data_IF_469612926247
#
_entry.id   IF_469612926247
#
_cell.length_a   1.000
_cell.length_b   1.000
_cell.length_c   1.000
_cell.angle_alpha   90.00
_cell.angle_beta   90.00
_cell.angle_gamma   90.00
#
_symmetry.space_group_name_H-M   'P 1'
#
loop_
_entity.id
_entity.type
_entity.pdbx_description
1 polymer ?
#
# COMPACT_ATOMS: atom_id res chain seq x y z
N UNK A 1 -1.59 11.44 -2.85
CA UNK A 1 -0.89 10.85 -3.83
C UNK A 1 -1.13 9.02 -3.39
N UNK A 2 -0.95 8.72 -2.25
CA UNK A 2 -1.54 7.25 -1.48
C UNK A 2 -2.63 6.74 -1.38
N UNK A 3 -3.36 7.55 -0.65
CA UNK A 3 -5.29 7.61 -0.51
C UNK A 3 -5.81 7.55 -1.82
N UNK A 4 -5.66 8.47 -2.12
CA UNK A 4 -5.82 8.69 -3.72
C UNK A 4 -5.79 7.26 -4.93
N UNK A 5 -4.51 6.86 -4.81
CA UNK A 5 -4.35 5.76 -5.50
C UNK A 5 -5.01 4.64 -4.49
N UNK A 6 -5.24 4.22 -3.41
CA UNK A 6 -6.09 3.26 -2.39
C UNK A 6 -7.35 3.50 -2.84
N UNK A 7 -8.11 4.55 -3.12
CA UNK A 7 -9.27 5.02 -3.57
C UNK A 7 -10.17 4.51 -5.02
N UNK A 8 -9.15 4.84 -5.65
CA UNK A 8 -9.42 4.56 -7.00
C UNK A 8 -8.89 3.62 -7.65
N UNK A 9 -8.56 2.44 -6.84
CA UNK A 9 -7.79 1.12 -7.44
C UNK A 9 -8.79 -0.32 -6.45
N UNK A 10 -9.41 -0.68 -7.56
CA UNK A 10 -10.73 -2.18 -6.74
C UNK A 10 -9.28 -3.16 -6.40
N UNK A 11 -8.22 -3.17 -6.55
CA UNK A 11 -7.39 -4.09 -5.76
C UNK A 11 -7.36 -4.09 -4.58
N UNK A 12 -7.11 -2.67 -4.17
CA UNK A 12 -6.78 -1.94 -2.84
C UNK A 12 -7.96 -1.50 -1.81
N UNK A 13 -8.08 -1.64 -0.39
CA UNK A 13 -9.40 -0.91 0.74
C UNK A 13 -8.68 -0.40 1.77
N UNK A 14 -8.21 0.67 1.90
CA UNK A 14 -8.29 1.64 3.20
C UNK A 14 -9.01 0.73 3.95
N UNK A 15 -8.72 0.69 5.03
CA UNK A 15 -9.17 -0.09 6.85
C UNK A 15 -10.04 0.72 7.77
N UNK A 16 -9.56 2.17 7.22
CA UNK A 16 -9.70 3.23 7.98
C UNK A 16 -11.57 4.46 7.05
N UNK A 17 -12.31 4.73 7.69
CA UNK A 17 -12.66 5.74 7.45
C UNK A 17 -12.25 6.75 6.71
N UNK A 18 -12.60 7.84 6.06
CA UNK A 18 -11.66 8.82 5.33
C UNK A 18 -11.54 9.90 6.34
N UNK A 19 -11.84 10.11 6.97
CA UNK A 19 -12.12 11.46 8.27
C UNK A 19 -11.00 10.90 8.95
N UNK A 20 -11.00 9.94 9.52
CA UNK A 20 -9.87 9.15 10.64
C UNK A 20 -8.27 8.80 9.70
N UNK A 21 -8.64 8.71 8.86
CA UNK A 21 -7.04 8.45 8.14
C UNK A 21 -5.83 9.30 8.34
N UNK A 22 -4.56 8.36 8.61
CA UNK A 22 -3.85 8.73 9.54
C UNK A 22 -2.83 9.46 8.37
N UNK A 23 -1.99 10.43 8.32
CA UNK A 23 -1.44 10.76 7.25
C UNK A 23 -0.04 9.99 7.33
N UNK A 24 0.42 9.34 8.80
CA UNK A 24 1.82 8.80 9.04
C UNK A 24 1.37 7.18 8.79
N UNK A 25 0.49 6.61 9.09
CA UNK A 25 0.37 5.24 9.25
C UNK A 25 -0.86 4.90 8.26
N UNK A 26 -0.40 4.83 6.89
CA UNK A 26 -1.61 4.17 5.75
C UNK A 26 -1.85 2.92 5.78
N UNK A 27 -3.20 2.41 6.64
CA UNK A 27 -3.51 1.26 6.57
C UNK A 27 -4.35 0.89 5.46
N UNK A 28 -3.74 -0.54 4.65
CA UNK A 28 -4.91 -1.13 3.34
C UNK A 28 -4.60 -2.50 3.43
N UNK A 29 -5.67 -2.63 2.70
CA UNK A 29 -5.57 -4.60 2.59
C UNK A 29 -5.97 -4.70 0.95
N UNK A 30 -5.73 -5.85 0.97
CA UNK A 30 -6.44 -6.24 -0.65
C UNK A 30 -7.53 -6.74 -0.75
N UNK A 31 -8.15 -6.62 -1.86
CA UNK A 31 -9.66 -7.04 -1.70
C UNK A 31 -9.55 -9.04 -1.89
N UNK A 32 -8.37 -9.41 -3.16
CA UNK A 32 -7.88 -10.86 -2.79
C UNK A 32 -6.59 -11.31 -2.74
N UNK A 33 -7.10 -11.84 -1.05
CA UNK A 33 -6.09 -12.46 -0.42
C UNK A 33 -4.67 -12.93 -1.28
N UNK A 34 -5.53 -13.71 -2.13
CA UNK A 34 -4.69 -14.36 -2.80
C UNK A 34 -3.65 -13.96 -3.81
N UNK A 35 -3.73 -12.27 -4.18
CA UNK A 35 -2.66 -11.72 -4.76
C UNK A 35 -1.96 -10.94 -3.83
N UNK A 36 -2.24 -10.94 -2.47
CA UNK A 36 -1.20 -10.10 -1.42
C UNK A 36 0.16 -10.84 -1.90
N UNK A 37 0.97 -11.83 -1.83
CA UNK A 37 1.89 -12.47 -1.90
C UNK A 37 2.51 -12.20 -2.95
N UNK A 38 2.26 -11.89 -4.29
CA UNK A 38 2.19 -11.49 -5.59
C UNK A 38 3.01 -10.05 -5.41
N UNK A 39 1.67 -9.24 -5.02
CA UNK A 39 2.15 -7.93 -4.77
C UNK A 39 3.36 -7.65 -3.22
N UNK A 40 3.42 -8.58 -2.26
CA UNK A 40 4.86 -7.93 -1.65
C UNK A 40 5.93 -8.34 -2.50
N UNK A 41 6.27 -9.38 -3.32
CA UNK A 41 7.23 -10.01 -4.40
C UNK A 41 7.30 -8.37 -5.39
N UNK A 42 6.72 -8.30 -5.65
CA UNK A 42 6.73 -7.33 -6.51
C UNK A 42 7.47 -5.94 -5.91
N UNK A 43 6.89 -5.85 -4.78
CA UNK A 43 7.44 -4.52 -3.76
C UNK A 43 8.49 -4.81 -3.41
N UNK A 44 9.36 -5.81 -3.27
CA UNK A 44 10.74 -6.06 -2.96
C UNK A 44 11.40 -5.98 -3.90
N UNK A 45 11.11 -6.31 -5.23
CA UNK A 45 11.29 -6.37 -6.73
C UNK A 45 11.87 -4.96 -6.89
N UNK A 46 11.10 -3.99 -5.93
CA UNK A 46 10.81 -2.39 -6.24
C UNK A 46 11.23 -1.38 -5.11
N UNK A 47 12.34 -2.22 -4.16
CA UNK A 47 13.44 -1.59 -2.96
C UNK A 47 12.02 -1.23 -1.83
N UNK A 48 10.84 -1.68 -2.30
CA UNK A 48 9.45 -1.30 -0.98
C UNK A 48 9.77 -2.10 -0.21
N UNK A 49 10.49 -2.11 1.40
CA UNK A 49 10.47 -3.08 2.05
C UNK A 49 9.69 -2.32 3.46
N UNK A 50 9.60 -3.61 4.41
CA UNK A 50 8.57 -3.14 5.72
C UNK A 50 7.41 -2.90 5.26
N UNK A 51 6.55 -2.98 4.29
CA UNK A 51 4.98 -2.27 4.24
C UNK A 51 4.10 -3.37 4.31
N UNK A 52 4.46 -4.67 5.14
CA UNK A 52 3.86 -5.83 5.20
C UNK A 52 3.19 -5.59 6.54
N UNK A 53 2.04 -5.34 6.78
CA UNK A 53 0.89 -5.49 8.25
C UNK A 53 1.42 -5.69 9.57
N UNK A 54 0.63 -5.44 10.32
CA UNK A 54 1.17 -5.94 11.91
C UNK A 54 0.49 -7.59 11.47
N UNK A 55 1.24 -8.44 12.24
CA UNK A 55 0.88 -10.17 12.38
C UNK A 55 -0.49 -10.45 12.75
N UNK A 56 -1.28 -9.13 13.66
CA UNK A 56 -2.66 -9.47 14.22
C UNK A 56 -3.37 -8.10 13.06
N UNK A 57 -3.12 -7.32 12.05
CA UNK A 57 -4.27 -7.15 11.59
C UNK A 57 -4.30 -7.35 10.21
N UNK A 58 -2.99 -8.07 9.39
CA UNK A 58 -2.98 -8.63 8.18
C UNK A 58 -2.69 -7.51 7.46
N UNK A 59 -2.63 -7.99 5.88
CA UNK A 59 -2.88 -6.66 5.12
C UNK A 59 -1.56 -5.52 5.03
N UNK A 60 -1.79 -4.15 4.90
CA UNK A 60 -0.12 -3.41 4.44
C UNK A 60 -0.48 -2.44 5.57
N UNK A 61 1.02 -2.00 5.56
CA UNK A 61 0.59 -0.63 6.27
C UNK A 61 2.04 0.24 5.82
N UNK A 62 1.87 1.11 4.97
CA UNK A 62 3.05 2.21 4.75
C UNK A 62 3.21 3.19 5.65
N UNK A 63 4.36 3.43 6.69
CA UNK A 63 4.64 3.98 7.67
C UNK A 63 5.41 5.24 6.97
N UNK A 64 4.55 6.44 6.39
CA UNK A 64 5.31 7.19 5.63
C UNK A 64 6.15 8.38 6.87
N UNK A 65 6.88 8.15 7.78
CA UNK A 65 7.34 9.43 8.73
C UNK A 65 8.38 10.54 7.85
N UNK A 66 8.98 11.64 8.91
CA UNK A 66 9.60 12.43 8.33
C UNK A 66 10.94 12.66 7.49
N UNK A 67 11.34 10.79 8.06
CA UNK A 67 12.52 10.70 7.29
C UNK A 67 12.36 10.41 5.86
N UNK A 68 11.17 9.91 5.61
CA UNK A 68 11.19 9.25 3.99
C UNK A 68 11.35 10.16 3.17
N UNK A 69 11.65 10.13 2.15
CA UNK A 69 11.69 11.07 0.84
C UNK A 69 9.77 10.57 -0.21
N UNK A 70 9.38 11.77 -0.29
CA UNK A 70 8.55 11.93 -1.56
C UNK A 70 8.06 10.55 -2.47
N UNK A 71 9.38 10.75 -3.12
CA UNK A 71 9.77 9.50 -3.83
C UNK A 71 9.41 8.42 -3.55
N UNK A 72 9.71 7.96 -2.22
CA UNK A 72 9.27 6.30 -2.22
C UNK A 72 7.64 6.23 -2.26
N UNK A 73 6.90 7.06 -1.20
CA UNK A 73 5.65 7.40 -1.77
C UNK A 73 4.85 7.13 -3.48
N UNK A 74 5.67 8.04 -4.53
CA UNK A 74 5.69 7.72 -5.72
C UNK A 74 5.61 6.39 -6.19
N UNK A 75 7.16 6.17 -5.71
CA UNK A 75 7.05 4.19 -6.12
C UNK A 75 5.99 3.43 -5.47
N UNK A 76 5.48 3.06 -4.25
CA UNK A 76 4.66 2.52 -3.95
C UNK A 76 3.50 2.63 -4.70
N UNK A 77 3.08 3.92 -5.03
CA UNK A 77 1.88 4.09 -6.13
C UNK A 77 2.35 3.63 -7.01
N UNK A 78 3.29 3.68 -7.89
CA UNK A 78 3.45 3.27 -9.22
C UNK A 78 3.87 1.51 -9.40
N UNK A 79 4.38 1.02 -7.85
CA UNK A 79 4.31 -0.48 -7.73
C UNK A 79 2.64 -0.85 -7.84
N UNK A 80 1.61 0.42 -7.14
CA UNK A 80 0.06 -0.32 -7.45
C UNK A 80 -0.51 -0.38 -8.57
N UNK A 81 -0.11 1.13 -8.99
CA UNK A 81 -0.94 0.74 -10.19
C UNK A 81 0.22 -0.34 -11.10
N UNK A 82 0.99 -0.54 -11.45
CA UNK A 82 1.63 -1.87 -12.13
C UNK A 82 1.42 -3.04 -11.80
N UNK A 83 1.00 -3.09 -10.39
CA UNK A 83 0.12 -5.02 -10.14
C UNK A 83 -1.44 -4.78 -11.01
N UNK A 84 -1.96 -3.67 -10.33
CA UNK A 84 -3.59 -3.41 -10.86
C UNK A 84 -3.59 -3.42 -12.71
N UNK A 85 -2.38 -2.94 -13.35
CA UNK A 85 -2.64 -2.93 -14.85
C UNK A 85 -2.17 -4.68 -15.09
N UNK A 86 -1.64 -5.02 -14.37
CA UNK A 86 -1.56 -6.86 -14.85
C UNK A 86 -2.36 -7.84 -13.81
N UNK A 87 -3.90 -7.09 -13.39
CA UNK A 87 -4.41 -8.33 -12.98
C UNK A 87 -6.34 -7.72 -12.81
#
# INVERSE_FOLDING_TARGET
AIYAEIDRNPLFKGVCAEEDRSVMNVCFVMEKPELEKSFLKLAEERGLVGIKGHRSAGGFRASIYNALSINSIHTLVEVMQEFAEKN
#
